data_IF_237485620637
#
_entry.id   IF_237485620637
#
_cell.length_a   1.000
_cell.length_b   1.000
_cell.length_c   1.000
_cell.angle_alpha   90.00
_cell.angle_beta   90.00
_cell.angle_gamma   90.00
#
_symmetry.space_group_name_H-M   'P 1'
#
loop_
_entity.id
_entity.type
_entity.pdbx_description
1 polymer ?
#
# COMPACT_ATOMS: atom_id res chain seq x y z
N UNK A 1 16.54 -9.72 6.31
CA UNK A 1 18.41 -9.54 6.60
C UNK A 1 18.60 -8.64 5.46
N UNK A 2 19.71 -7.52 4.99
CA UNK A 2 19.74 -7.16 3.94
C UNK A 2 20.86 -8.06 3.35
N UNK A 3 20.65 -7.43 1.65
CA UNK A 3 22.40 -8.15 1.39
C UNK A 3 23.64 -7.86 1.84
N UNK A 4 23.78 -6.58 2.19
CA UNK A 4 24.77 -5.59 2.48
C UNK A 4 25.33 -6.11 3.91
N UNK A 5 23.86 -6.42 4.82
CA UNK A 5 24.30 -7.14 6.39
C UNK A 5 24.80 -8.79 6.26
N UNK A 6 24.68 -9.17 5.34
CA UNK A 6 25.21 -10.73 5.06
C UNK A 6 26.45 -10.56 4.44
N UNK A 7 26.75 -9.70 3.31
CA UNK A 7 27.93 -9.28 2.87
C UNK A 7 29.10 -9.11 3.75
N UNK A 8 28.48 -8.36 4.57
CA UNK A 8 29.81 -7.82 5.80
C UNK A 8 30.41 -8.73 6.71
N UNK A 9 28.82 -9.76 6.99
CA UNK A 9 29.13 -10.98 8.07
C UNK A 9 30.21 -12.10 7.42
N UNK A 10 30.30 -11.97 5.75
CA UNK A 10 31.00 -12.93 5.07
C UNK A 10 31.83 -12.45 5.09
N UNK A 11 32.10 -11.38 5.09
CA UNK A 11 33.97 -10.06 4.96
C UNK A 11 35.02 -11.28 5.02
N UNK A 12 35.72 -10.99 5.09
CA UNK A 12 37.22 -11.39 6.00
C UNK A 12 37.40 -10.58 6.39
N UNK A 13 38.03 -9.97 7.58
CA UNK A 13 39.12 -8.77 7.89
C UNK A 13 40.14 -8.74 7.67
N UNK A 14 40.78 -9.97 7.03
CA UNK A 14 42.44 -10.19 6.52
C UNK A 14 42.46 -9.43 5.33
N UNK A 15 41.52 -9.43 4.12
CA UNK A 15 41.44 -8.90 3.22
C UNK A 15 41.41 -7.30 2.89
N UNK A 16 41.97 -6.98 2.09
CA UNK A 16 41.81 -5.28 2.03
C UNK A 16 40.46 -4.92 0.88
N UNK A 17 40.15 -3.81 1.10
CA UNK A 17 39.19 -3.06 0.40
C UNK A 17 39.48 -3.17 -1.34
N UNK A 18 40.60 -2.56 -1.11
CA UNK A 18 41.09 -2.56 -2.32
C UNK A 18 42.39 -2.99 -2.64
N UNK A 19 42.91 -3.23 -3.64
CA UNK A 19 44.18 -3.89 -4.24
C UNK A 19 45.26 -2.45 -4.08
N UNK A 20 46.48 -2.53 -4.35
CA UNK A 20 47.36 -1.18 -4.28
C UNK A 20 47.30 -0.37 -5.04
N UNK A 21 46.11 -0.50 -6.26
CA UNK A 21 45.52 0.41 -7.45
C UNK A 21 44.12 0.46 -6.48
N UNK A 22 43.84 1.57 -5.89
CA UNK A 22 42.53 2.27 -5.54
C UNK A 22 41.43 1.90 -6.52
N UNK A 23 41.51 1.88 -7.90
CA UNK A 23 40.43 1.31 -8.86
C UNK A 23 39.96 -0.03 -8.96
N UNK A 24 40.92 -0.55 -8.20
CA UNK A 24 40.65 -2.20 -8.41
C UNK A 24 40.30 -2.79 -6.87
N UNK A 25 38.52 -2.95 -6.71
CA UNK A 25 38.36 -3.72 -5.61
C UNK A 25 38.53 -4.97 -5.55
N UNK A 26 38.92 -5.91 -4.49
CA UNK A 26 39.20 -6.83 -4.25
C UNK A 26 38.08 -7.62 -4.40
N UNK A 27 38.84 -8.80 -4.94
CA UNK A 27 37.64 -10.13 -4.60
C UNK A 27 37.03 -10.64 -3.38
N UNK A 28 36.61 -9.55 -2.33
CA UNK A 28 36.72 -9.96 -0.69
C UNK A 28 35.66 -10.92 -0.86
N UNK A 29 35.09 -10.78 -1.21
CA UNK A 29 33.32 -11.84 -1.07
C UNK A 29 33.44 -13.32 -1.36
N UNK A 30 34.17 -13.64 -1.67
CA UNK A 30 34.72 -14.84 -1.92
C UNK A 30 33.84 -16.72 -2.50
N UNK A 31 33.34 -16.41 -1.29
CA UNK A 31 32.16 -17.50 -2.11
C UNK A 31 31.26 -17.08 -3.00
N UNK A 32 30.94 -17.53 -4.05
CA UNK A 32 30.06 -17.39 -5.30
C UNK A 32 28.82 -16.56 -4.49
N UNK A 33 28.59 -16.02 -3.38
CA UNK A 33 27.00 -15.96 -2.98
C UNK A 33 27.33 -14.96 -2.24
N UNK A 34 28.30 -13.77 -2.50
CA UNK A 34 28.21 -12.80 -1.69
C UNK A 34 28.66 -11.52 -2.60
N UNK A 35 28.11 -10.43 -2.37
CA UNK A 35 28.97 -8.73 -3.08
C UNK A 35 29.95 -8.42 -2.05
N UNK A 36 30.89 -7.41 -2.46
CA UNK A 36 31.92 -7.08 -2.09
C UNK A 36 30.97 -6.06 -0.76
N UNK A 37 30.85 -5.66 0.37
CA UNK A 37 30.06 -5.40 1.00
C UNK A 37 30.38 -3.38 1.10
N UNK A 38 31.40 -3.11 0.76
CA UNK A 38 31.78 -1.61 0.60
C UNK A 38 30.57 -1.17 -1.18
N UNK A 39 31.24 -2.24 -2.23
CA UNK A 39 30.75 -1.59 -3.51
C UNK A 39 29.39 -1.84 -3.92
N UNK A 40 28.32 -2.61 -2.67
CA UNK A 40 27.24 -2.92 -3.08
C UNK A 40 26.57 -1.89 -1.80
N UNK A 41 27.00 -1.09 -1.26
CA UNK A 41 26.55 0.09 -0.58
C UNK A 41 26.97 1.58 -0.95
N UNK A 42 27.74 1.48 -2.32
CA UNK A 42 28.02 2.73 -3.05
C UNK A 42 26.79 2.84 -4.02
N UNK A 43 26.79 4.25 -4.18
CA UNK A 43 25.27 4.16 -5.81
C UNK A 43 26.71 4.16 -6.97
N UNK A 44 27.31 4.56 -7.03
CA UNK A 44 28.12 4.64 -8.57
C UNK A 44 28.42 2.99 -8.58
N UNK A 45 29.00 2.06 -7.65
CA UNK A 45 29.25 0.73 -8.48
C UNK A 45 27.72 -0.15 -8.39
N UNK A 46 26.70 -0.12 -7.09
CA UNK A 46 25.63 -0.85 -7.41
C UNK A 46 24.71 -0.86 -7.90
N UNK A 47 24.56 0.77 -7.89
CA UNK A 47 23.21 1.64 -8.35
C UNK A 47 22.32 2.14 -6.90
N UNK A 48 21.16 1.99 -7.40
CA UNK A 48 20.69 2.70 -6.43
C UNK A 48 18.50 2.08 -6.44
N UNK A 49 18.01 2.34 -5.52
CA UNK A 49 16.68 2.21 -5.34
C UNK A 49 16.17 3.98 -4.80
N UNK A 50 15.19 4.55 -5.37
CA UNK A 50 14.57 5.76 -5.19
C UNK A 50 13.05 5.74 -5.15
N UNK A 51 12.60 5.48 -3.97
CA UNK A 51 11.16 5.48 -3.68
C UNK A 51 10.44 6.68 -3.32
N UNK A 52 9.49 7.68 -3.66
CA UNK A 52 8.91 8.32 -3.69
C UNK A 52 7.31 7.95 -3.72
N UNK A 53 7.18 8.52 -2.46
CA UNK A 53 5.78 8.05 -2.11
C UNK A 53 4.99 9.25 -1.75
N UNK A 54 3.90 9.57 -2.37
CA UNK A 54 3.00 11.29 -1.62
C UNK A 54 1.82 10.43 -1.74
N UNK A 55 1.11 11.06 -0.84
CA UNK A 55 -0.66 10.80 0.18
C UNK A 55 -1.49 11.63 0.67
N UNK A 56 -2.13 12.26 -0.18
CA UNK A 56 -2.86 13.01 0.53
C UNK A 56 -4.47 12.65 0.57
N UNK A 57 -4.82 12.80 1.78
CA UNK A 57 -6.00 12.58 1.93
C UNK A 57 -7.45 13.91 2.79
N UNK A 58 -8.28 13.78 2.30
CA UNK A 58 -9.22 14.84 2.84
C UNK A 58 -10.56 13.92 3.16
N UNK A 59 -10.82 14.68 4.70
CA UNK A 59 -11.84 14.35 5.09
C UNK A 59 -13.22 15.42 5.58
N UNK A 60 -14.27 14.98 5.01
CA UNK A 60 -14.83 16.11 5.74
C UNK A 60 -15.93 15.57 5.84
N UNK A 61 -16.61 16.13 7.06
CA UNK A 61 -17.77 15.27 7.97
C UNK A 61 -18.72 16.44 8.65
N UNK A 62 -20.04 16.11 8.66
CA UNK A 62 -20.87 17.26 9.13
C UNK A 62 -21.74 16.42 10.00
N UNK A 63 -22.69 17.23 10.83
CA UNK A 63 -23.57 16.83 11.60
C UNK A 63 -24.64 17.65 11.90
N UNK A 64 -25.55 17.27 11.52
CA UNK A 64 -26.88 18.11 12.24
C UNK A 64 -28.38 17.84 12.74
N UNK A 65 -28.51 18.61 13.99
CA UNK A 65 -29.16 18.41 14.82
C UNK A 65 -30.56 18.69 14.31
N UNK A 66 -31.60 18.21 14.12
CA UNK A 66 -32.95 18.49 13.57
C UNK A 66 -33.81 18.75 15.28
N UNK A 67 -33.60 18.78 16.37
CA UNK A 67 -34.49 18.57 17.47
C UNK A 67 -35.10 19.37 17.74
N UNK A 68 -34.66 20.89 17.14
CA UNK A 68 -35.94 21.75 16.88
C UNK A 68 -37.18 21.69 16.05
N UNK A 69 -37.05 21.18 14.81
CA UNK A 69 -37.94 20.67 14.08
C UNK A 69 -38.53 19.20 14.37
N UNK A 70 -37.97 17.98 14.67
CA UNK A 70 -38.14 16.78 14.94
C UNK A 70 -37.16 16.31 16.27
N UNK A 71 -38.10 16.43 17.40
CA UNK A 71 -37.61 15.52 18.48
C UNK A 71 -36.86 14.50 18.37
N UNK A 72 -35.54 14.05 18.51
CA UNK A 72 -34.84 13.24 18.47
C UNK A 72 -33.77 12.78 17.01
N UNK A 73 -34.09 13.69 15.90
CA UNK A 73 -33.92 13.54 14.75
C UNK A 73 -32.12 14.19 14.69
N UNK A 74 -31.54 13.21 14.33
CA UNK A 74 -30.18 13.99 13.63
C UNK A 74 -29.59 13.39 12.48
N UNK A 75 -29.20 13.93 11.51
CA UNK A 75 -28.23 13.36 10.24
C UNK A 75 -26.59 13.75 10.40
N UNK A 76 -26.09 12.21 10.20
CA UNK A 76 -24.35 12.48 9.76
C UNK A 76 -24.04 12.71 8.12
N UNK A 77 -23.49 13.28 8.06
CA UNK A 77 -22.47 12.78 6.19
C UNK A 77 -21.23 13.19 6.83
N UNK A 78 -20.18 11.83 5.87
CA UNK A 78 -18.84 12.27 5.74
C UNK A 78 -18.55 11.66 4.36
N UNK A 79 -17.56 12.50 3.99
CA UNK A 79 -17.08 12.11 2.75
C UNK A 79 -15.39 12.23 3.09
N UNK A 80 -15.11 11.09 2.59
CA UNK A 80 -13.07 10.73 2.70
C UNK A 80 -13.19 10.73 1.40
N UNK A 81 -11.51 11.18 0.94
CA UNK A 81 -10.56 11.21 -0.65
C UNK A 81 -9.75 10.83 -0.23
N UNK A 82 -8.49 9.79 -0.66
CA UNK A 82 -7.53 9.53 -0.19
C UNK A 82 -7.02 8.83 -1.91
N UNK A 83 -5.83 9.40 -1.95
CA UNK A 83 -4.67 9.53 -3.46
C UNK A 83 -3.30 9.43 -2.90
N UNK A 84 -2.78 8.10 -2.92
CA UNK A 84 -1.59 7.50 -3.42
C UNK A 84 -0.88 7.94 -4.86
N UNK A 85 0.28 8.53 -4.33
CA UNK A 85 1.29 7.86 -5.39
C UNK A 85 2.19 7.48 -5.37
N UNK A 86 3.07 6.46 -6.12
CA UNK A 86 4.35 6.27 -5.49
C UNK A 86 5.06 5.65 -6.57
N UNK A 87 6.59 6.64 -6.97
CA UNK A 87 7.05 6.77 -8.10
C UNK A 87 8.47 5.46 -7.94
N UNK A 88 9.01 4.47 -8.00
CA UNK A 88 9.71 4.08 -8.05
C UNK A 88 10.82 3.57 -9.02
N UNK A 89 12.32 4.30 -8.40
CA UNK A 89 13.24 4.64 -9.92
C UNK A 89 14.27 4.01 -9.41
N UNK A 90 14.78 2.65 -9.93
CA UNK A 90 15.73 1.78 -9.74
C UNK A 90 16.77 1.57 -10.81
N UNK A 91 18.12 2.34 -10.38
CA UNK A 91 19.18 2.03 -11.57
C UNK A 91 20.14 0.53 -10.82
N UNK A 92 20.33 -0.36 -11.58
CA UNK A 92 21.26 -1.02 -11.62
C UNK A 92 22.48 -1.02 -11.82
N UNK A 93 23.74 -1.20 -12.05
CA UNK A 93 24.80 -0.82 -12.42
C UNK A 93 25.68 -2.39 -12.01
N UNK A 94 26.54 -2.97 -12.57
CA UNK A 94 27.33 -3.72 -12.57
C UNK A 94 28.82 -3.53 -12.06
N UNK A 95 29.83 -3.98 -11.84
CA UNK A 95 31.25 -3.68 -11.15
C UNK A 95 31.86 -5.03 -11.25
N UNK A 96 33.09 -4.68 -11.27
CA UNK A 96 33.97 -5.80 -11.41
C UNK A 96 34.69 -5.73 -9.87
N UNK A 97 35.37 -7.17 -9.98
CA UNK A 97 36.16 -7.36 -8.81
C UNK A 97 37.51 -7.74 -9.45
N UNK A 98 38.45 -7.75 -8.25
CA UNK A 98 39.89 -8.49 -8.95
C UNK A 98 40.75 -9.25 -8.10
N UNK A 99 41.46 -10.35 -8.28
CA UNK A 99 42.62 -10.90 -7.04
C UNK A 99 43.92 -9.79 -7.75
N UNK A 100 44.72 -9.88 -7.17
CA UNK A 100 45.99 -9.71 -7.49
C UNK A 100 47.16 -10.91 -7.36
N UNK A 101 48.17 -11.28 -8.22
CA UNK A 101 49.47 -12.18 -8.18
C UNK A 101 50.10 -11.11 -8.23
N UNK A 102 51.03 -11.63 -6.99
CA UNK A 102 51.76 -11.01 -6.31
C UNK A 102 53.38 -11.19 -6.87
N UNK A 103 53.39 -12.68 -7.60
CA UNK A 103 54.42 -13.13 -8.15
C UNK A 103 54.80 -12.27 -9.77
N UNK A 104 53.57 -12.09 -10.05
CA UNK A 104 53.37 -11.50 -11.50
C UNK A 104 53.23 -9.90 -11.68
N UNK A 105 52.61 -9.60 -10.53
CA UNK A 105 52.32 -7.65 -10.50
C UNK A 105 51.12 -7.78 -10.84
N UNK A 106 50.22 -8.63 -11.37
CA UNK A 106 48.90 -8.77 -12.02
C UNK A 106 47.90 -8.42 -11.58
N UNK A 107 46.24 -7.93 -12.27
CA UNK A 107 45.35 -8.30 -11.71
C UNK A 107 44.80 -9.10 -12.44
N UNK A 108 44.05 -10.15 -12.05
CA UNK A 108 43.26 -11.04 -12.49
C UNK A 108 41.63 -10.39 -11.94
N UNK A 109 41.44 -10.42 -13.39
CA UNK A 109 39.35 -10.42 -13.08
C UNK A 109 39.07 -11.58 -12.46
N UNK A 110 38.02 -11.47 -11.29
CA UNK A 110 37.29 -13.14 -10.93
C UNK A 110 35.93 -12.32 -10.57
N UNK A 111 35.51 -12.04 -10.43
CA UNK A 111 34.42 -11.56 -10.03
C UNK A 111 33.37 -10.22 -10.41
N UNK A 112 32.04 -10.70 -11.01
CA UNK A 112 31.10 -9.41 -11.22
C UNK A 112 30.23 -9.80 -10.59
N UNK A 113 29.52 -8.29 -9.85
CA UNK A 113 28.40 -8.17 -9.57
C UNK A 113 27.47 -7.93 -10.21
N UNK A 114 26.16 -8.30 -10.57
CA UNK A 114 25.14 -8.03 -11.45
C UNK A 114 25.60 -8.09 -12.62
N UNK A 115 25.41 -9.41 -12.87
CA UNK A 115 26.06 -10.30 -14.37
C UNK A 115 25.10 -9.49 -15.35
N UNK A 116 25.54 -8.60 -15.76
CA UNK A 116 24.49 -8.00 -17.36
C UNK A 116 25.20 -6.39 -17.46
N UNK A 117 24.04 -6.36 -18.37
CA UNK A 117 24.08 -4.36 -18.76
C UNK A 117 23.54 -3.78 -17.83
N UNK A 118 24.13 -2.40 -17.04
CA UNK A 118 23.51 -1.82 -16.88
C UNK A 118 22.39 -1.49 -17.14
N UNK A 119 20.96 -1.16 -15.78
CA UNK A 119 19.55 -1.59 -16.47
C UNK A 119 18.80 -0.24 -15.47
N UNK A 120 17.46 0.37 -15.71
CA UNK A 120 16.81 1.06 -15.37
C UNK A 120 15.81 0.50 -15.37
N UNK A 121 15.29 0.49 -14.10
CA UNK A 121 13.67 0.81 -14.38
C UNK A 121 12.76 1.77 -13.74
N UNK A 122 11.37 1.95 -13.96
CA UNK A 122 11.07 3.32 -13.05
C UNK A 122 9.24 2.46 -13.32
N UNK A 123 8.69 2.60 -12.21
CA UNK A 123 7.62 1.74 -11.63
C UNK A 123 6.92 2.94 -11.39
N UNK A 124 5.39 3.61 -11.73
CA UNK A 124 4.53 4.08 -11.15
C UNK A 124 3.33 3.75 -10.84
N UNK A 125 3.21 3.73 -9.53
CA UNK A 125 1.69 3.35 -9.13
C UNK A 125 0.30 4.56 -8.42
N UNK A 126 -0.12 4.71 -8.57
CA UNK A 126 -1.31 5.19 -8.45
C UNK A 126 -2.69 4.71 -7.89
N UNK A 127 -2.71 5.06 -6.66
CA UNK A 127 -4.39 4.45 -5.99
C UNK A 127 -4.91 5.29 -5.49
N UNK A 128 -7.10 5.36 -6.02
CA UNK A 128 -7.42 6.44 -5.03
C UNK A 128 -8.19 5.68 -4.23
N UNK A 129 -8.65 6.44 -3.33
CA UNK A 129 -10.05 5.56 -2.71
C UNK A 129 -11.44 6.87 -2.21
N UNK A 130 -12.24 6.82 -2.58
CA UNK A 130 -13.29 7.28 -2.12
C UNK A 130 -14.55 6.38 -1.13
N UNK A 131 -14.29 6.78 0.09
CA UNK A 131 -16.14 6.89 0.97
C UNK A 131 -16.82 7.63 0.80
N UNK A 132 -18.04 7.85 0.86
CA UNK A 132 -19.31 8.60 1.54
C UNK A 132 -19.94 7.68 2.09
N UNK A 133 -20.89 8.60 3.11
CA UNK A 133 -21.51 8.04 4.21
C UNK A 133 -22.56 9.23 4.55
N UNK A 134 -23.83 8.37 4.33
CA UNK A 134 -25.17 9.31 5.05
C UNK A 134 -25.69 8.51 6.06
N UNK A 135 -26.51 9.59 6.84
CA UNK A 135 -26.64 8.74 8.17
C UNK A 135 -27.86 9.60 8.73
N UNK A 136 -29.14 8.77 8.54
CA UNK A 136 -29.87 9.37 9.53
C UNK A 136 -30.33 8.68 11.34
N UNK A 137 -30.14 9.63 12.46
CA UNK A 137 -30.66 8.76 13.39
C UNK A 137 -32.17 9.43 14.56
N UNK A 138 -32.76 8.73 14.44
CA UNK A 138 -34.32 8.73 15.84
C UNK A 138 -33.77 8.34 16.76
N UNK A 139 -34.41 8.78 17.84
CA UNK A 139 -34.09 8.81 19.56
C UNK A 139 -35.05 9.22 19.97
N UNK A 140 -35.93 8.70 20.34
CA UNK A 140 -37.20 9.38 21.39
C UNK A 140 -37.60 8.56 22.08
N UNK A 141 -37.97 9.18 23.74
CA UNK A 141 -38.72 8.20 24.85
C UNK A 141 -40.06 9.06 24.83
N UNK A 142 -41.30 8.25 24.35
CA UNK A 142 -42.29 8.61 24.27
C UNK A 142 -43.32 8.31 25.56
N UNK A 143 -43.97 9.12 26.27
CA UNK A 143 -44.81 9.19 27.50
C UNK A 143 -43.81 8.36 28.77
N UNK A 144 -42.71 8.98 28.55
CA UNK A 144 -41.74 8.43 30.16
C UNK A 144 -41.26 6.59 29.53
N UNK A 145 -42.01 5.81 28.91
CA UNK A 145 -42.25 4.41 28.31
C UNK A 145 -41.59 3.69 27.24
N UNK A 146 -41.77 4.74 26.58
CA UNK A 146 -41.96 3.91 25.16
C UNK A 146 -40.57 4.90 24.57
N UNK A 147 -39.38 4.10 24.16
CA UNK A 147 -37.99 4.02 23.97
C UNK A 147 -38.09 3.40 22.29
N UNK A 148 -38.32 4.99 21.68
CA UNK A 148 -37.90 4.31 19.84
C UNK A 148 -36.56 4.86 19.28
N UNK A 149 -35.93 3.62 19.02
CA UNK A 149 -34.95 3.99 18.06
C UNK A 149 -35.05 3.74 16.35
N UNK A 150 -34.15 4.83 15.76
CA UNK A 150 -34.39 4.56 14.22
C UNK A 150 -32.68 5.07 13.52
N UNK A 151 -32.27 4.16 13.06
CA UNK A 151 -30.84 4.48 11.98
C UNK A 151 -31.56 4.11 10.40
N UNK A 152 -30.89 5.00 9.68
CA UNK A 152 -30.91 4.80 8.11
C UNK A 152 -29.70 5.21 8.15
N UNK A 153 -28.84 4.47 6.95
CA UNK A 153 -27.66 4.57 6.67
C UNK A 153 -27.22 4.04 4.74
N UNK A 154 -26.56 5.13 4.29
CA UNK A 154 -26.18 4.50 3.19
C UNK A 154 -24.53 5.06 3.04
N UNK A 155 -24.23 3.89 2.78
CA UNK A 155 -22.24 4.38 2.43
C UNK A 155 -22.19 3.60 0.80
N UNK A 156 -20.82 4.28 0.60
CA UNK A 156 -20.96 3.92 -1.09
C UNK A 156 -19.14 3.92 -0.86
N UNK A 157 -18.32 3.19 -1.43
CA UNK A 157 -17.20 3.11 -1.51
C UNK A 157 -16.48 3.27 -2.95
N UNK A 158 -15.55 3.64 -3.59
CA UNK A 158 -14.70 2.80 -5.01
C UNK A 158 -13.11 3.40 -4.60
N UNK A 159 -12.61 2.62 -5.12
CA UNK A 159 -11.29 2.70 -5.78
C UNK A 159 -10.29 2.30 -6.53
N UNK A 160 -9.57 2.79 -7.60
CA UNK A 160 -8.48 2.38 -8.20
C UNK A 160 -7.58 2.23 -7.90
N UNK A 161 -6.68 1.06 -8.67
CA UNK A 161 -5.21 1.27 -8.71
C UNK A 161 -4.73 0.83 -10.02
N UNK A 162 -3.86 1.57 -10.53
CA UNK A 162 -3.30 1.93 -11.29
C UNK A 162 -1.95 1.75 -11.33
N UNK A 163 -0.76 0.40 -12.08
CA UNK A 163 0.67 0.87 -12.54
C UNK A 163 0.87 0.51 -13.50
N UNK A 164 1.87 0.91 -14.05
CA UNK A 164 3.03 0.73 -14.95
C UNK A 164 4.18 0.76 -14.45
N UNK A 165 4.98 0.09 -15.49
CA UNK A 165 6.34 0.37 -15.29
C UNK A 165 7.04 0.42 -16.67
N UNK A 166 8.37 1.00 -16.91
CA UNK A 166 9.22 1.04 -18.19
C UNK A 166 10.12 0.18 -17.75
N UNK A 167 10.80 -0.56 -18.28
CA UNK A 167 12.69 -0.92 -18.57
C UNK A 167 13.35 -1.14 -19.75
N UNK A 168 14.68 -0.18 -19.09
CA UNK A 168 15.46 -0.43 -20.77
C UNK A 168 16.87 -0.72 -19.57
N UNK A 169 17.45 -1.52 -20.53
CA UNK A 169 18.86 -1.56 -20.20
C UNK A 169 20.38 -1.25 -21.00
N UNK A 170 21.59 -1.29 -20.87
CA UNK A 170 22.68 -1.68 -22.06
C UNK A 170 23.06 0.39 -22.06
N UNK A 171 23.29 0.74 -20.87
CA UNK A 171 23.50 2.16 -20.80
C UNK A 171 24.77 2.06 -21.14
N UNK A 172 25.24 2.92 -21.88
CA UNK A 172 27.11 2.83 -21.82
C UNK A 172 28.03 3.90 -20.64
N UNK A 173 27.16 4.73 -20.16
CA UNK A 173 27.42 5.26 -18.95
C UNK A 173 26.29 5.11 -18.00
N UNK A 174 26.89 5.38 -16.68
CA UNK A 174 26.28 5.62 -15.46
C UNK A 174 25.70 6.96 -15.14
N UNK A 175 26.61 7.73 -15.56
CA UNK A 175 26.44 9.41 -15.33
C UNK A 175 24.61 9.76 -16.07
N UNK A 176 24.21 9.12 -17.12
CA UNK A 176 22.80 9.39 -17.62
C UNK A 176 21.92 8.29 -16.91
N UNK A 177 21.16 8.53 -16.15
CA UNK A 177 20.25 7.10 -15.17
C UNK A 177 18.82 7.69 -15.95
N UNK A 178 18.29 7.97 -17.30
CA UNK A 178 17.38 8.39 -17.87
C UNK A 178 16.90 7.39 -18.74
N UNK A 179 15.54 7.39 -19.24
CA UNK A 179 15.28 6.07 -19.98
C UNK A 179 15.77 6.00 -21.48
N UNK A 180 15.65 7.09 -21.72
CA UNK A 180 16.47 7.59 -23.10
C UNK A 180 17.95 7.64 -23.47
N UNK A 181 19.08 6.93 -22.27
CA UNK A 181 20.03 6.63 -22.56
C UNK A 181 20.56 5.28 -22.45
N UNK A 182 19.18 4.19 -22.26
CA UNK A 182 19.15 2.75 -22.46
C UNK A 182 19.09 2.46 -23.91
N UNK A 183 19.91 1.46 -24.26
CA UNK A 183 19.83 0.66 -25.88
C UNK A 183 18.30 0.28 -25.57
N UNK A 184 17.97 0.73 -26.94
CA UNK A 184 16.40 0.37 -27.90
C UNK A 184 16.23 -1.68 -28.00
N UNK A 185 17.35 -2.11 -28.05
CA UNK A 185 17.35 -3.30 -28.07
C UNK A 185 16.69 -4.54 -27.08
N UNK A 186 17.04 -3.92 -25.88
CA UNK A 186 16.53 -4.71 -24.88
C UNK A 186 15.60 -3.59 -24.15
N UNK A 187 14.35 -3.35 -24.12
CA UNK A 187 13.03 -2.77 -23.54
C UNK A 187 12.03 -3.45 -23.25
N UNK A 188 11.29 -3.31 -22.01
CA UNK A 188 10.64 -3.34 -21.04
C UNK A 188 9.68 -2.86 -20.64
N UNK A 189 7.85 -3.26 -21.26
CA UNK A 189 7.08 -1.76 -20.25
C UNK A 189 5.81 -3.09 -20.06
N UNK A 190 4.92 -2.56 -19.06
CA UNK A 190 3.89 -3.37 -18.48
C UNK A 190 2.79 -2.54 -17.47
N UNK A 191 1.88 -3.02 -16.99
CA UNK A 191 0.86 -2.52 -16.14
C UNK A 191 0.13 -3.40 -16.06
N UNK A 192 -0.65 -3.02 -15.20
CA UNK A 192 -1.89 -3.70 -14.49
C UNK A 192 -3.03 -1.97 -14.08
N UNK A 193 -4.43 -2.35 -14.04
CA UNK A 193 -5.21 -1.53 -13.48
C UNK A 193 -6.29 -2.56 -12.85
N UNK A 194 -6.88 -1.99 -11.51
CA UNK A 194 -8.07 -2.56 -11.08
C UNK A 194 -8.90 -1.80 -10.04
N UNK A 195 -10.28 -2.05 -10.35
CA UNK A 195 -11.29 -1.44 -9.64
C UNK A 195 -11.59 -1.85 -8.62
N UNK A 196 -12.69 -1.47 -7.66
CA UNK A 196 -13.33 -2.25 -7.21
C UNK A 196 -14.18 -0.90 -6.47
N UNK A 197 -15.73 -1.69 -5.78
CA UNK A 197 -16.88 -0.69 -5.86
C UNK A 197 -17.80 -1.21 -4.93
N UNK A 198 -17.93 -0.54 -3.75
CA UNK A 198 -19.27 -1.27 -2.73
C UNK A 198 -20.50 -0.08 -2.51
N UNK A 199 -21.67 -0.71 -2.46
CA UNK A 199 -22.62 0.26 -1.95
C UNK A 199 -23.25 -0.54 -1.14
N UNK A 200 -23.98 0.12 0.96
CA UNK A 200 -24.25 -0.93 1.02
C UNK A 200 -25.55 0.21 1.64
N UNK A 201 -26.76 -0.14 1.90
CA UNK A 201 -28.11 0.37 2.41
C UNK A 201 -28.02 -0.12 3.77
N UNK A 202 -28.36 0.46 5.00
CA UNK A 202 -28.51 -0.43 6.48
C UNK A 202 -29.71 0.64 7.54
N UNK A 203 -30.51 -0.10 7.89
CA UNK A 203 -31.77 0.25 8.58
C UNK A 203 -31.93 -0.19 9.93
N UNK A 204 -32.16 0.44 10.86
CA UNK A 204 -32.47 -0.21 12.08
C UNK A 204 -33.38 0.11 12.87
N UNK A 205 -34.55 -0.65 13.61
CA UNK A 205 -35.45 -0.07 14.38
C UNK A 205 -35.54 -0.89 15.66
N UNK A 206 -35.33 0.06 16.77
CA UNK A 206 -35.08 -0.12 18.15
C UNK A 206 -36.21 0.06 18.65
N UNK A 207 -36.97 -0.63 19.60
CA UNK A 207 -37.99 -0.17 20.59
C UNK A 207 -37.86 -1.06 22.26
N UNK A 208 -38.09 -0.13 23.44
CA UNK A 208 -37.86 -0.36 24.46
C UNK A 208 -38.87 0.19 25.21
N UNK A 209 -39.65 -1.10 26.20
CA UNK A 209 -40.57 -0.87 26.60
C UNK A 209 -39.77 -0.66 28.16
N UNK A 210 -40.45 0.42 29.03
CA UNK A 210 -40.03 0.59 30.59
C UNK A 210 -38.54 0.46 30.75
N UNK A 211 -37.91 0.70 29.68
CA UNK A 211 -36.24 -0.06 29.80
C UNK A 211 -36.05 -1.50 30.01
N UNK A 212 -37.44 -2.42 30.22
CA UNK A 212 -37.25 -3.87 30.49
C UNK A 212 -37.16 -4.91 29.17
N UNK A 213 -38.15 -4.19 28.51
CA UNK A 213 -38.32 -5.11 27.47
C UNK A 213 -37.74 -4.79 25.65
N UNK A 214 -36.58 -5.07 25.25
CA UNK A 214 -36.12 -4.75 24.18
C UNK A 214 -36.32 -5.30 22.56
N UNK A 215 -36.48 -4.81 21.77
CA UNK A 215 -36.33 -5.29 20.65
C UNK A 215 -35.95 -4.64 19.77
N UNK A 216 -34.92 -4.96 18.77
CA UNK A 216 -34.21 -4.00 17.67
C UNK A 216 -34.75 -5.38 16.43
N UNK A 217 -34.54 -4.54 15.25
CA UNK A 217 -34.76 -4.96 13.96
C UNK A 217 -33.46 -4.47 13.10
N UNK A 218 -32.85 -5.37 12.76
CA UNK A 218 -31.57 -4.78 11.47
C UNK A 218 -31.61 -5.26 10.43
N UNK A 219 -31.31 -4.62 8.95
CA UNK A 219 -31.47 -5.16 7.73
C UNK A 219 -30.38 -4.47 7.84
N UNK A 220 -29.62 -5.31 6.42
CA UNK A 220 -28.43 -4.64 5.72
C UNK A 220 -28.68 -5.54 4.28
N UNK A 221 -28.62 -3.97 3.46
CA UNK A 221 -28.63 -4.64 2.02
C UNK A 221 -26.76 -4.44 1.50
N UNK A 222 -26.19 -5.23 0.72
CA UNK A 222 -24.73 -4.78 0.52
C UNK A 222 -24.86 -5.15 -0.80
N UNK A 223 -24.15 -4.43 -1.97
CA UNK A 223 -23.67 -4.59 -3.50
C UNK A 223 -22.16 -4.55 -3.21
N UNK A 224 -21.82 -5.16 -4.37
CA UNK A 224 -20.06 -5.17 -4.65
C UNK A 224 -19.85 -5.64 -6.03
N UNK A 225 -18.93 -4.40 -6.83
CA UNK A 225 -18.82 -4.78 -8.62
C UNK A 225 -17.92 -6.07 -8.35
N UNK A 226 -17.21 -6.47 -7.11
CA UNK A 226 -16.60 -8.11 -7.91
C UNK A 226 -17.84 -8.78 -8.32
N UNK A 227 -19.05 -8.80 -8.05
CA UNK A 227 -19.76 -9.89 -8.20
C UNK A 227 -20.52 -9.61 -9.87
N UNK A 228 -21.13 -10.67 -10.25
CA UNK A 228 -21.88 -10.28 -11.72
C UNK A 228 -23.18 -9.39 -11.46
N UNK A 229 -23.78 -8.65 -12.70
CA UNK A 229 -24.96 -7.90 -12.26
C UNK A 229 -25.74 -8.35 -12.11
N UNK A 230 -26.37 -9.83 -12.22
CA UNK A 230 -27.81 -10.37 -11.27
C UNK A 230 -27.25 -10.76 -9.59
N UNK A 231 -26.51 -10.98 -9.03
CA UNK A 231 -25.85 -11.66 -8.17
C UNK A 231 -25.09 -10.63 -7.17
N UNK A 232 -25.17 -9.19 -7.70
CA UNK A 232 -24.57 -7.89 -6.80
C UNK A 232 -24.97 -7.94 -5.59
N UNK A 233 -26.19 -7.86 -5.23
CA UNK A 233 -26.87 -7.28 -3.81
C UNK A 233 -27.42 -8.60 -3.44
N UNK A 234 -26.70 -8.73 -2.00
CA UNK A 234 -26.81 -9.48 -0.69
C UNK A 234 -27.61 -9.06 0.40
N UNK A 235 -29.28 -9.46 0.87
CA UNK A 235 -29.69 -8.39 2.02
C UNK A 235 -29.42 -9.47 3.30
N UNK A 236 -29.51 -8.90 4.38
CA UNK A 236 -28.98 -9.48 5.44
C UNK A 236 -29.81 -9.20 6.68
N UNK A 237 -30.66 -9.55 6.98
CA UNK A 237 -31.80 -9.23 8.36
C UNK A 237 -31.28 -10.16 9.46
N UNK A 238 -31.24 -9.52 10.82
CA UNK A 238 -31.15 -9.41 12.10
C UNK A 238 -32.58 -8.79 12.85
N UNK A 239 -32.29 -9.95 14.20
CA UNK A 239 -33.70 -9.64 15.01
C UNK A 239 -32.77 -9.60 16.13
N UNK A 240 -33.27 -9.25 17.65
CA UNK A 240 -32.90 -9.53 18.50
C UNK A 240 -33.78 -8.96 20.17
N UNK A 241 -33.98 -9.82 20.51
CA UNK A 241 -34.52 -9.57 21.87
C UNK A 241 -33.70 -9.62 23.16
N UNK A 242 -34.60 -8.74 24.11
CA UNK A 242 -33.68 -8.62 25.44
C UNK A 242 -34.92 -8.18 26.46
N UNK A 243 -34.19 -8.96 27.84
CA UNK A 243 -35.58 -8.79 28.30
C UNK A 243 -34.32 -8.42 29.76
N UNK A 244 -34.95 -7.14 29.92
CA UNK A 244 -33.91 -6.61 31.45
C UNK A 244 -34.41 -6.97 32.85
N UNK A 245 -34.03 -8.61 33.59
CA UNK A 245 -34.66 -8.90 34.43
C UNK A 245 -34.69 -8.12 35.90
N UNK A 246 -33.36 -7.14 36.03
CA UNK A 246 -33.26 -6.35 36.84
C UNK A 246 -34.34 -5.13 37.40
N UNK A 247 -34.79 -4.83 35.90
CA UNK A 247 -35.87 -3.96 35.99
C UNK A 247 -37.48 -4.06 36.92
N UNK A 248 -37.19 -5.57 36.81
CA UNK A 248 -39.02 -5.93 37.41
C UNK A 248 -38.65 -5.08 39.14
N UNK A 249 -40.05 -5.45 38.95
CA UNK A 249 -40.56 -4.14 40.34
C UNK A 249 -40.43 -5.48 41.49
#
# INVERSE_FOLDING_TARGET
MSLIMKSIQAARPTIPVYWPDSSKPTNAAYDALWAHPLMISERDYSGYSDDDFSSVRGTFSVNLNFNKWIKGLSADGKFDYRLNNNFVKTFNTSFQCYDYNYDTNEYITTGQFNKGLNSLNEEYKKDWLWYSMFKLNYDRIFAEKHHVTGLALVEAQASKNDNFFAYREGFISTEVDEMFAGSDENKNNGGSASEDGRMSYVFKLGYGYENRYLIDFVGRVDGSAKFYKSNRWGFFPGVSVAWRISEEP
#
